data_IF_726355336509
#
_entry.id   IF_726355336509
#
_cell.length_a   1.000
_cell.length_b   1.000
_cell.length_c   1.000
_cell.angle_alpha   90.00
_cell.angle_beta   90.00
_cell.angle_gamma   90.00
#
_symmetry.space_group_name_H-M   'P 1'
#
loop_
_entity.id
_entity.type
_entity.pdbx_description
1 polymer ?
#
# COMPACT_ATOMS: atom_id res chain seq x y z
N UNK A 1 18.29 -4.38 15.85
CA UNK A 1 17.70 -5.87 14.77
C UNK A 1 18.46 -5.87 13.69
N UNK A 2 18.59 -7.30 13.09
CA UNK A 2 19.30 -7.38 11.54
C UNK A 2 18.77 -6.73 10.44
N UNK A 3 19.49 -6.46 9.22
CA UNK A 3 18.62 -5.67 8.27
C UNK A 3 17.73 -7.24 7.67
N UNK A 4 18.72 -8.14 7.46
CA UNK A 4 17.66 -9.13 7.00
C UNK A 4 15.68 -9.81 7.43
N UNK A 5 16.36 -8.86 9.12
CA UNK A 5 14.72 -9.71 9.77
C UNK A 5 13.75 -7.72 9.27
N UNK A 6 14.93 -7.19 9.72
CA UNK A 6 13.80 -5.73 9.04
C UNK A 6 13.31 -6.14 7.48
N UNK A 7 14.30 -6.48 6.75
CA UNK A 7 13.24 -6.89 5.33
C UNK A 7 12.28 -7.71 4.96
N UNK A 8 12.60 -8.95 5.84
CA UNK A 8 11.21 -9.69 5.87
C UNK A 8 10.36 -9.76 6.48
N UNK A 9 10.61 -8.77 7.66
CA UNK A 9 9.30 -7.94 8.48
C UNK A 9 8.44 -6.85 7.39
N UNK A 10 9.10 -6.41 6.21
CA UNK A 10 8.79 -5.13 5.46
C UNK A 10 7.88 -5.81 4.25
N UNK A 11 8.54 -7.16 3.81
CA UNK A 11 7.74 -7.94 2.95
C UNK A 11 6.80 -8.99 3.17
N UNK A 12 6.20 -8.89 4.42
CA UNK A 12 5.23 -9.82 5.14
C UNK A 12 4.70 -8.30 5.21
N UNK A 13 4.67 -7.20 6.22
CA UNK A 13 3.62 -5.96 5.87
C UNK A 13 3.16 -5.59 4.26
N UNK A 14 4.37 -6.03 3.57
CA UNK A 14 3.43 -5.85 2.05
C UNK A 14 2.43 -6.52 1.36
N UNK A 15 2.51 -8.01 1.64
CA UNK A 15 1.85 -9.15 1.69
C UNK A 15 0.31 -8.58 2.17
N UNK A 16 0.34 -8.48 3.61
CA UNK A 16 -0.26 -7.99 4.09
C UNK A 16 -1.14 -7.29 3.86
N UNK A 17 -0.83 -5.85 3.01
CA UNK A 17 -1.47 -4.53 2.65
C UNK A 17 -1.77 -5.13 1.39
N UNK A 18 -1.14 -5.72 0.19
CA UNK A 18 -1.82 -6.56 -0.47
C UNK A 18 -3.28 -7.06 -0.42
N UNK A 19 -3.44 -7.99 0.44
CA UNK A 19 -4.10 -8.75 1.29
C UNK A 19 -5.70 -7.90 1.78
N UNK A 20 -5.33 -7.01 2.24
CA UNK A 20 -6.23 -6.10 2.33
C UNK A 20 -6.49 -4.88 1.82
N UNK A 21 -5.94 -4.67 0.53
CA UNK A 21 -6.31 -4.12 -0.89
C UNK A 21 -7.17 -4.97 -1.44
N UNK A 22 -6.86 -6.55 -1.66
CA UNK A 22 -8.00 -7.45 -2.47
C UNK A 22 -9.71 -7.86 -1.13
N UNK A 23 -9.14 -7.87 -0.27
CA UNK A 23 -10.14 -7.94 0.12
C UNK A 23 -11.06 -6.53 1.00
N UNK A 24 -10.88 -5.47 0.03
CA UNK A 24 -11.86 -4.44 0.18
C UNK A 24 -11.86 -3.37 0.97
N UNK A 25 -10.75 -3.72 2.49
CA UNK A 25 -10.59 -3.89 3.36
C UNK A 25 -9.71 -2.20 3.86
N UNK A 26 -9.92 -1.04 2.86
CA UNK A 26 -9.59 -0.13 2.91
C UNK A 26 -9.09 1.18 3.81
N UNK A 27 -9.94 0.76 5.35
CA UNK A 27 -9.58 1.55 6.39
C UNK A 27 -8.24 0.66 7.46
N UNK A 28 -8.36 -0.74 7.49
CA UNK A 28 -7.23 -1.19 7.79
C UNK A 28 -5.98 -1.30 6.70
N UNK A 29 -6.10 -0.80 5.55
CA UNK A 29 -5.12 -1.23 4.60
C UNK A 29 -4.18 0.99 4.89
N UNK A 30 -5.02 1.61 4.92
CA UNK A 30 -4.90 2.59 5.66
C UNK A 30 -3.85 2.43 6.83
N UNK A 31 -4.22 1.75 7.93
CA UNK A 31 -3.57 1.98 9.11
C UNK A 31 -2.45 0.93 9.06
N UNK A 32 -1.90 0.64 8.24
CA UNK A 32 -0.67 -0.28 8.04
C UNK A 32 -0.06 0.54 7.38
N UNK A 33 -0.32 0.82 6.02
CA UNK A 33 0.53 1.85 5.42
C UNK A 33 1.48 3.28 5.59
N UNK A 34 1.00 3.35 6.70
CA UNK A 34 1.70 4.21 7.93
C UNK A 34 2.76 3.57 8.57
N UNK A 35 2.21 2.54 9.05
CA UNK A 35 3.25 1.72 9.44
C UNK A 35 4.62 1.22 8.61
N UNK A 36 4.28 0.69 7.58
CA UNK A 36 4.99 -0.06 6.61
C UNK A 36 5.74 1.12 6.04
N UNK A 37 4.99 2.37 5.75
CA UNK A 37 6.15 3.42 5.24
C UNK A 37 7.03 4.07 6.63
N UNK A 38 6.88 4.32 7.79
CA UNK A 38 7.55 4.20 8.55
C UNK A 38 8.82 2.93 9.11
N UNK A 39 8.29 1.51 8.91
CA UNK A 39 9.51 0.94 8.67
C UNK A 39 10.26 1.15 7.61
N UNK A 40 10.25 1.03 6.36
CA UNK A 40 10.68 1.71 5.03
C UNK A 40 12.05 2.90 5.17
N UNK A 41 11.32 4.11 6.02
CA UNK A 41 12.41 4.92 6.79
C UNK A 41 13.29 4.68 7.77
N UNK A 42 12.80 4.04 8.53
CA UNK A 42 13.76 3.28 9.93
C UNK A 42 14.52 2.08 9.36
N UNK A 43 14.60 1.48 7.82
CA UNK A 43 15.73 0.84 7.58
C UNK A 43 16.37 1.67 6.94
N UNK A 44 16.11 2.40 6.14
CA UNK A 44 16.86 2.98 5.81
C UNK A 44 17.90 4.40 6.36
N UNK A 45 17.29 4.94 7.49
CA UNK A 45 17.86 5.66 8.76
C UNK A 45 18.78 4.75 9.30
N UNK A 46 18.61 3.79 10.04
CA UNK A 46 19.34 2.84 10.23
C UNK A 46 19.97 1.93 10.13
N UNK A 47 20.39 1.88 8.50
CA UNK A 47 21.49 1.44 7.91
C UNK A 47 22.64 2.06 7.27
N UNK A 48 23.78 1.63 7.29
CA UNK A 48 24.86 2.71 6.28
C UNK A 48 24.49 1.86 4.79
N UNK A 49 25.09 2.94 4.31
CA UNK A 49 24.99 2.38 2.73
C UNK A 49 25.73 1.52 2.58
N UNK A 50 27.19 0.97 2.99
CA UNK A 50 27.64 -0.22 2.48
C UNK A 50 26.74 -1.44 3.53
N UNK A 51 26.42 -1.49 4.48
CA UNK A 51 24.92 -2.36 4.94
C UNK A 51 24.10 -2.95 3.65
N UNK A 52 23.28 -1.64 3.37
CA UNK A 52 22.34 -1.57 2.25
C UNK A 52 22.70 -1.93 0.81
N UNK A 53 24.27 -2.20 0.47
CA UNK A 53 24.99 -2.27 -0.81
C UNK A 53 24.83 -3.83 -0.72
N UNK A 54 24.72 -4.98 0.55
CA UNK A 54 24.86 -6.17 0.86
C UNK A 54 23.48 -6.68 0.36
N UNK A 55 22.44 -5.84 0.34
CA UNK A 55 20.96 -6.09 0.24
C UNK A 55 20.79 -5.54 -0.67
N UNK A 56 20.99 -4.82 -2.15
CA UNK A 56 20.46 -4.53 -3.21
C UNK A 56 19.27 -5.28 -3.82
N UNK A 57 19.52 -6.26 -4.14
CA UNK A 57 18.66 -7.28 -5.38
C UNK A 57 17.54 -7.42 -4.05
N UNK A 58 17.61 -7.18 -3.20
CA UNK A 58 16.24 -7.12 -1.96
C UNK A 58 15.38 -6.08 -1.83
N UNK A 59 16.15 -4.69 -1.97
CA UNK A 59 15.69 -4.03 -2.07
C UNK A 59 15.15 -3.35 -3.25
N UNK A 60 15.78 -3.60 -4.38
CA UNK A 60 14.91 -3.55 -5.71
C UNK A 60 14.04 -4.39 -5.62
N UNK A 61 14.00 -5.39 -5.48
CA UNK A 61 12.27 -6.36 -5.18
C UNK A 61 11.21 -5.52 -3.92
N UNK A 62 12.12 -4.73 -3.01
CA UNK A 62 11.14 -3.93 -1.97
C UNK A 62 10.73 -3.07 -2.74
N UNK A 63 11.09 -2.42 -3.85
CA UNK A 63 10.70 -1.19 -4.40
C UNK A 63 9.39 -1.46 -5.94
N UNK A 64 10.09 -2.20 -5.92
CA UNK A 64 9.04 -2.62 -7.19
C UNK A 64 7.22 -3.12 -6.30
N UNK A 65 7.41 -3.84 -5.58
CA UNK A 65 6.55 -4.50 -4.52
C UNK A 65 5.93 -3.62 -4.20
N UNK A 66 6.54 -2.25 -3.44
CA UNK A 66 5.57 -0.92 -3.41
C UNK A 66 4.64 -0.22 -4.52
N UNK A 67 5.70 -0.27 -5.98
CA UNK A 67 5.20 0.41 -6.88
C UNK A 67 4.11 -0.13 -7.20
N UNK A 68 3.98 -1.67 -7.15
CA UNK A 68 2.73 -2.44 -7.84
C UNK A 68 2.28 -2.23 -6.60
N UNK A 69 1.51 -1.76 -5.37
CA UNK A 69 1.12 -2.10 -4.49
C UNK A 69 0.28 -0.29 -4.45
N UNK A 70 1.43 0.73 -4.97
CA UNK A 70 0.60 1.69 -5.16
C UNK A 70 -0.37 1.76 -6.59
N UNK A 71 0.32 1.34 -7.90
CA UNK A 71 -0.35 0.73 -8.90
C UNK A 71 -1.66 0.62 -8.68
N UNK A 72 -2.14 -0.84 -7.72
CA UNK A 72 -3.50 -1.52 -7.54
C UNK A 72 -4.17 -0.31 -6.40
N UNK A 73 -3.54 0.21 -5.83
CA UNK A 73 -4.30 1.33 -4.37
C UNK A 73 -4.97 2.23 -5.44
N UNK A 74 -4.46 3.30 -6.43
CA UNK A 74 -4.36 4.00 -7.49
C UNK A 74 -5.73 3.51 -8.35
N UNK A 75 -6.16 2.35 -8.78
CA UNK A 75 -7.17 1.67 -9.40
C UNK A 75 -7.93 1.38 -8.76
N UNK A 76 -7.95 0.92 -7.47
CA UNK A 76 -9.01 0.83 -6.45
C UNK A 76 -9.82 2.40 -6.31
N UNK A 77 -9.14 2.67 -6.15
CA UNK A 77 -8.87 4.38 -5.50
C UNK A 77 -10.34 4.71 -6.97
N UNK A 78 -9.81 4.96 -8.41
CA UNK A 78 -10.61 5.10 -8.99
C UNK A 78 -11.37 4.80 -9.30
N UNK A 79 -12.08 3.15 -9.19
CA UNK A 79 -13.04 2.26 -8.82
C UNK A 79 -14.29 2.86 -8.22
N UNK A 80 -13.86 3.43 -6.74
CA UNK A 80 -14.70 3.72 -5.68
C UNK A 80 -15.00 5.34 -6.30
N UNK A 81 -14.46 5.98 -6.40
CA UNK A 81 -14.71 6.97 -7.23
C UNK A 81 -15.67 6.87 -8.39
N UNK A 82 -15.70 6.42 -9.36
CA UNK A 82 -16.74 5.98 -9.98
C UNK A 82 -18.13 5.19 -9.69
N UNK A 83 -17.97 4.26 -8.97
CA UNK A 83 -18.88 3.91 -8.08
C UNK A 83 -19.75 4.97 -6.96
N UNK A 84 -18.91 6.30 -6.61
CA UNK A 84 -19.71 7.56 -5.84
C UNK A 84 -20.52 7.95 -6.82
N UNK A 85 -19.45 8.51 -8.12
CA UNK A 85 -20.68 9.40 -8.98
C UNK A 85 -21.65 8.45 -9.77
N UNK A 86 -21.58 7.01 -9.62
CA UNK A 86 -22.64 6.33 -9.90
C UNK A 86 -24.30 7.03 -9.27
N UNK A 87 -23.59 6.35 -7.99
CA UNK A 87 -24.59 6.49 -6.84
C UNK A 87 -25.25 8.01 -6.41
N UNK A 88 -24.56 9.11 -6.49
CA UNK A 88 -24.80 10.42 -6.54
C UNK A 88 -25.98 10.63 -7.75
N UNK A 89 -25.64 10.25 -9.30
CA UNK A 89 -26.69 10.29 -9.95
C UNK A 89 -27.90 9.67 -9.94
N UNK A 90 -27.45 8.69 -9.47
CA UNK A 90 -28.88 7.72 -8.92
C UNK A 90 -29.66 8.25 -8.22
N UNK A 91 -28.94 9.03 -7.07
CA UNK A 91 -29.84 9.64 -6.42
C UNK A 91 -30.69 10.65 -7.11
N UNK A 92 -29.56 11.94 -7.17
CA UNK A 92 -30.35 12.63 -8.15
C UNK A 92 -31.59 12.55 -9.18
N UNK A 93 -31.66 11.27 -9.82
CA UNK A 93 -32.82 10.85 -10.71
C UNK A 93 -34.18 10.66 -9.52
N UNK A 94 -33.47 9.53 -8.65
CA UNK A 94 -35.04 9.38 -7.62
C UNK A 94 -35.38 10.64 -7.10
N UNK A 95 -34.56 11.81 -6.29
CA UNK A 95 -35.34 13.06 -6.65
C UNK A 95 -36.27 13.55 -7.61
N UNK A 96 -35.91 13.50 -8.64
CA UNK A 96 -36.43 14.50 -9.68
C UNK A 96 -37.67 13.21 -10.40
N UNK A 97 -37.95 12.08 -10.12
CA UNK A 97 -39.14 11.07 -9.91
C UNK A 97 -40.30 11.24 -8.68
N UNK A 98 -39.61 12.30 -7.54
CA UNK A 98 -40.41 12.60 -6.45
C UNK A 98 -41.32 13.92 -6.85
#
# INVERSE_FOLDING_TARGET
>A
MDISTQLANLFALEEKLSDLLDNEQYEAFQQHQDLFSDQIKALLDNNSEQVLATKVEQLKKLENAVAELQNRSEHYYQALKEKSLQQQRNKNKIKAYK
#
